data_IF_408666445160
#
_entry.id   IF_408666445160
#
_cell.length_a   1.000
_cell.length_b   1.000
_cell.length_c   1.000
_cell.angle_alpha   90.00
_cell.angle_beta   90.00
_cell.angle_gamma   90.00
#
_symmetry.space_group_name_H-M   'P 1'
#
loop_
_entity.id
_entity.type
_entity.pdbx_description
1 polymer ?
#
# COMPACT_ATOMS: atom_id res chain seq x y z
N UNK A 1 -4.98 -3.37 0.79
CA UNK A 1 -4.81 -2.00 0.81
C UNK A 1 -5.66 -1.34 1.54
N UNK A 2 -5.74 0.02 2.35
CA UNK A 2 -6.82 0.50 3.51
C UNK A 2 -7.88 1.08 1.79
N UNK A 3 -7.01 1.66 1.00
CA UNK A 3 -8.52 2.19 0.30
C UNK A 3 -9.57 1.04 -0.42
N UNK A 4 -9.09 -0.01 -0.60
CA UNK A 4 -9.95 -1.27 -1.07
C UNK A 4 -10.79 -1.56 -0.02
N UNK A 5 -10.96 -1.23 1.19
CA UNK A 5 -11.95 -1.89 1.95
C UNK A 5 -13.11 -0.62 1.71
N UNK A 6 -12.60 0.15 1.41
CA UNK A 6 -14.26 0.81 0.91
C UNK A 6 -15.02 -0.17 0.06
N UNK A 7 -14.01 -0.32 -1.45
CA UNK A 7 -15.01 -1.14 -2.31
C UNK A 7 -15.59 -2.37 -1.38
N UNK A 8 -15.61 -2.91 -0.55
CA UNK A 8 -16.04 -4.47 0.43
C UNK A 8 -17.39 -3.52 1.30
N UNK A 9 -16.74 -2.53 1.61
CA UNK A 9 -17.74 -1.91 2.22
C UNK A 9 -19.35 -1.46 1.53
N UNK A 10 -18.65 -0.72 0.56
CA UNK A 10 -19.82 -0.36 -0.79
C UNK A 10 -20.59 -1.11 -1.11
N UNK A 11 -19.81 -2.34 -1.30
CA UNK A 11 -20.26 -3.56 -2.12
C UNK A 11 -20.64 -4.36 -0.92
N UNK A 12 -21.06 -4.54 0.28
CA UNK A 12 -21.66 -4.89 1.51
C UNK A 12 -23.36 -4.14 1.80
N UNK A 13 -22.84 -3.02 1.32
CA UNK A 13 -23.94 -1.60 1.69
C UNK A 13 -25.17 -1.91 0.58
N UNK A 14 -24.57 -2.46 -0.86
CA UNK A 14 -25.63 -2.72 -2.18
C UNK A 14 -25.22 -1.21 -2.85
N UNK A 15 -23.94 -0.09 -2.50
CA UNK A 15 -23.76 0.64 -3.38
C UNK A 15 -23.09 0.45 -4.78
N UNK A 16 -23.76 0.96 -5.66
CA UNK A 16 -23.22 0.32 -7.03
C UNK A 16 -22.22 0.93 -7.05
N UNK A 17 -21.11 2.13 -7.04
CA UNK A 17 -20.27 2.60 -6.80
C UNK A 17 -18.98 1.91 -6.22
N UNK A 18 -17.79 1.32 -7.05
CA UNK A 18 -17.27 0.36 -6.80
C UNK A 18 -15.97 1.34 -5.93
N UNK A 19 -16.02 2.86 -6.47
CA UNK A 19 -14.84 3.68 -5.72
C UNK A 19 -15.46 4.82 -5.34
N UNK A 20 -15.18 5.41 -4.10
CA UNK A 20 -15.49 6.85 -3.50
C UNK A 20 -14.41 7.51 -3.05
N UNK A 21 -14.68 7.71 -2.08
CA UNK A 21 -13.39 9.37 -0.85
C UNK A 21 -12.37 8.20 -0.87
N UNK A 22 -12.06 7.06 -0.24
CA UNK A 22 -11.00 6.60 -0.05
C UNK A 22 -10.06 6.36 -0.96
N UNK A 23 -10.55 6.15 -2.22
CA UNK A 23 -10.00 6.00 -3.66
C UNK A 23 -9.61 7.27 -4.68
N UNK A 24 -9.70 8.80 -3.56
CA UNK A 24 -9.24 9.42 -4.24
C UNK A 24 -8.21 10.37 -3.77
N UNK A 25 -7.20 11.25 -4.21
CA UNK A 25 -5.83 11.50 -3.45
C UNK A 25 -6.09 11.36 -2.15
N UNK A 26 -7.12 12.66 -1.82
CA UNK A 26 -7.10 13.42 -0.70
C UNK A 26 -7.39 12.20 0.46
N UNK A 27 -8.81 11.68 0.26
CA UNK A 27 -9.34 10.72 0.66
C UNK A 27 -8.13 9.21 0.89
N UNK A 28 -7.38 9.21 0.48
CA UNK A 28 -5.96 8.12 0.34
C UNK A 28 -5.10 8.79 1.23
N UNK A 29 -4.89 9.88 1.25
CA UNK A 29 -3.92 10.69 2.06
C UNK A 29 -3.97 10.76 3.50
N UNK A 30 -5.25 11.13 3.63
CA UNK A 30 -5.44 11.76 5.10
C UNK A 30 -6.51 10.66 5.54
N UNK A 31 -7.84 10.04 5.24
CA UNK A 31 -8.81 9.31 5.31
C UNK A 31 -7.86 7.65 5.46
N UNK A 32 -7.36 6.81 4.75
CA UNK A 32 -6.89 5.96 4.21
C UNK A 32 -5.73 5.87 5.15
N UNK A 33 -4.94 7.20 5.43
CA UNK A 33 -3.63 6.93 6.54
C UNK A 33 -3.96 7.23 7.82
N UNK A 34 -5.02 7.33 8.06
CA UNK A 34 -5.86 7.86 9.67
C UNK A 34 -5.94 6.24 9.95
N UNK A 35 -7.04 5.50 9.35
CA UNK A 35 -6.91 4.36 9.18
C UNK A 35 -6.17 3.08 9.37
N UNK A 36 -5.17 3.34 8.42
CA UNK A 36 -3.98 2.39 8.39
C UNK A 36 -3.25 2.73 9.65
N UNK A 37 -3.26 4.02 10.39
CA UNK A 37 -2.44 4.25 11.75
C UNK A 37 -3.52 3.48 12.93
N UNK A 38 -4.78 3.59 13.01
CA UNK A 38 -5.57 2.94 13.72
C UNK A 38 -5.16 1.54 13.67
N UNK A 39 -5.01 0.89 12.37
CA UNK A 39 -5.56 -0.68 12.32
C UNK A 39 -3.22 -1.11 12.92
N UNK A 40 -2.92 -0.22 12.59
CA UNK A 40 -1.02 -0.52 12.86
C UNK A 40 -1.29 -0.36 14.38
N UNK A 41 -2.14 0.59 15.17
CA UNK A 41 -2.15 0.57 16.58
C UNK A 41 -2.75 -0.16 17.06
N UNK A 42 -3.93 -0.61 16.74
CA UNK A 42 -4.85 -2.31 17.56
C UNK A 42 -4.10 -3.63 17.39
N UNK A 43 -3.08 -3.24 15.82
CA UNK A 43 -2.11 -4.70 16.18
C UNK A 43 -1.63 -4.72 17.13
N UNK A 44 -0.53 -3.43 17.24
CA UNK A 44 0.24 -3.40 18.16
C UNK A 44 0.28 -3.83 19.50
N UNK A 45 -0.94 -3.06 20.24
CA UNK A 45 -1.96 -3.17 21.37
C UNK A 45 -2.29 -4.58 21.76
N UNK A 46 -2.38 -4.89 20.79
CA UNK A 46 -3.08 -6.61 21.12
C UNK A 46 -1.75 -7.44 20.73
N UNK A 47 -1.05 -6.97 20.45
CA UNK A 47 0.08 -8.02 20.56
C UNK A 47 0.17 -9.23 19.20
N UNK A 48 -0.94 -9.22 18.59
CA UNK A 48 -0.89 -9.40 17.09
C UNK A 48 0.02 -10.12 16.42
N UNK A 49 1.06 -9.34 16.19
CA UNK A 49 1.87 -9.38 15.46
C UNK A 49 3.22 -9.88 16.21
N UNK A 50 3.30 -9.91 17.34
CA UNK A 50 3.65 -10.97 18.21
C UNK A 50 3.98 -12.27 18.16
N UNK A 51 2.74 -12.24 18.62
CA UNK A 51 1.65 -14.12 18.72
C UNK A 51 1.77 -14.67 17.16
N UNK A 52 1.63 -13.64 16.13
CA UNK A 52 1.52 -14.37 14.79
C UNK A 52 2.70 -14.69 13.86
N UNK A 53 3.29 -13.47 14.35
CA UNK A 53 4.91 -13.19 13.45
C UNK A 53 5.79 -13.48 14.08
N UNK A 54 6.03 -13.37 15.15
CA UNK A 54 7.50 -13.73 16.45
C UNK A 54 7.96 -12.40 16.25
N UNK A 55 7.42 -11.24 15.98
CA UNK A 55 8.09 -10.17 15.56
C UNK A 55 8.08 -9.06 17.34
N UNK A 56 9.06 -8.98 17.89
CA UNK A 56 9.16 -8.13 18.80
C UNK A 56 9.66 -6.72 18.49
N UNK A 57 9.98 -6.38 17.05
CA UNK A 57 10.58 -5.31 16.13
C UNK A 57 9.60 -4.17 16.09
N UNK A 58 8.67 -4.37 16.14
CA UNK A 58 7.77 -2.91 15.95
C UNK A 58 7.81 -2.59 17.33
N UNK A 59 8.46 -0.79 17.51
CA UNK A 59 8.26 -0.23 18.47
C UNK A 59 7.17 0.59 17.88
N UNK A 60 6.14 0.64 19.31
CA UNK A 60 5.07 1.39 19.05
C UNK A 60 5.60 3.69 19.00
N UNK A 61 5.37 3.72 18.27
CA UNK A 61 5.66 5.28 18.31
C UNK A 61 5.09 6.25 19.61
N UNK A 62 6.47 6.95 20.23
CA UNK A 62 6.18 7.72 21.40
C UNK A 62 6.43 9.01 20.99
N UNK A 63 6.91 9.88 20.05
CA UNK A 63 6.92 10.92 19.92
C UNK A 63 6.16 11.86 18.58
N UNK A 64 5.51 12.70 18.82
CA UNK A 64 4.56 13.29 17.41
C UNK A 64 5.42 13.13 16.48
N UNK A 65 6.71 13.39 16.32
CA UNK A 65 7.49 12.96 15.10
C UNK A 65 7.23 11.72 14.32
N UNK A 66 8.01 10.62 15.36
CA UNK A 66 7.09 9.17 14.65
C UNK A 66 5.94 9.23 14.50
N UNK A 67 5.07 9.59 14.75
CA UNK A 67 3.13 9.58 14.34
C UNK A 67 3.14 10.34 12.94
N UNK A 68 3.88 11.44 13.10
CA UNK A 68 4.10 12.54 11.57
C UNK A 68 4.64 11.39 10.64
N UNK A 69 5.77 10.90 10.80
CA UNK A 69 6.45 10.27 9.69
C UNK A 69 5.56 8.71 9.11
N UNK A 70 4.92 8.23 10.26
CA UNK A 70 3.94 6.62 9.71
C UNK A 70 2.75 7.52 9.49
N UNK A 71 2.39 8.82 9.07
CA UNK A 71 1.50 9.03 8.43
C UNK A 71 1.74 9.74 7.12
N UNK A 72 2.97 10.19 6.72
CA UNK A 72 3.24 10.39 6.01
C UNK A 72 3.48 9.21 5.08
N UNK A 73 4.61 8.41 5.29
CA UNK A 73 4.31 7.09 5.02
C UNK A 73 3.07 6.23 4.51
N UNK A 74 2.60 6.26 5.66
CA UNK A 74 1.53 5.17 5.07
C UNK A 74 0.37 6.24 4.01
N UNK A 75 0.62 7.66 4.28
CA UNK A 75 -0.52 8.81 2.90
C UNK A 75 0.35 8.12 2.02
N UNK A 76 1.36 8.61 1.43
CA UNK A 76 2.72 8.44 0.01
C UNK A 76 2.41 6.46 -0.27
N UNK A 77 1.92 5.87 0.65
CA UNK A 77 1.54 4.55 0.45
C UNK A 77 0.23 4.36 -0.25
N UNK A 78 -0.65 4.81 0.05
CA UNK A 78 -1.91 4.97 -0.16
C UNK A 78 -2.26 5.89 -1.34
N UNK A 79 -2.06 7.06 -1.75
CA UNK A 79 -1.77 8.12 -3.11
C UNK A 79 -0.88 7.01 -4.02
N UNK A 80 0.36 6.14 -3.74
CA UNK A 80 1.14 5.66 -4.75
C UNK A 80 -0.12 4.53 -5.35
N UNK A 81 -0.98 3.78 -4.56
CA UNK A 81 -1.83 3.13 -4.83
C UNK A 81 -2.99 3.25 -5.69
N UNK A 82 -3.40 4.45 -5.04
CA UNK A 82 -4.78 5.13 -5.39
C UNK A 82 -4.08 5.26 -7.10
N UNK A 83 -2.58 6.03 -7.55
CA UNK A 83 -2.59 6.41 -8.67
C UNK A 83 -2.26 5.44 -9.62
N UNK A 84 -1.67 4.05 -9.06
CA UNK A 84 -1.84 2.83 -10.06
C UNK A 84 -2.91 2.58 -10.20
N UNK A 85 -3.80 2.54 -9.22
CA UNK A 85 -5.27 2.17 -9.82
C UNK A 85 -5.75 3.20 -11.14
N UNK A 86 -5.47 4.63 -11.09
CA UNK A 86 -5.62 5.72 -11.84
C UNK A 86 -5.40 5.43 -13.58
N UNK A 87 -4.23 4.56 -13.30
CA UNK A 87 -3.30 4.16 -14.77
C UNK A 87 -4.10 3.19 -15.25
N UNK A 88 -5.06 2.43 -14.90
CA UNK A 88 -5.72 1.34 -15.15
C UNK A 88 -7.32 0.87 -15.21
N UNK A 89 -7.77 1.63 -14.57
CA UNK A 89 -9.13 1.69 -13.88
C UNK A 89 -9.77 2.18 -14.62
N UNK A 90 -11.38 1.76 -15.11
CA UNK A 90 -12.26 2.91 -15.72
C UNK A 90 -12.95 4.37 -15.05
N UNK A 91 -13.16 3.68 -13.71
CA UNK A 91 -13.47 4.64 -12.66
C UNK A 91 -12.82 5.29 -11.41
N UNK A 92 -12.44 6.17 -11.65
CA UNK A 92 -11.33 7.18 -10.38
C UNK A 92 -11.73 8.31 -10.23
N UNK A 93 -12.26 8.65 -8.43
CA UNK A 93 -12.59 9.69 -8.33
C UNK A 93 -11.63 11.10 -7.60
N UNK A 94 -10.55 11.19 -8.84
CA UNK A 94 -9.82 11.65 -8.35
C UNK A 94 -9.73 13.22 -8.20
N UNK A 95 -10.81 13.61 -8.52
CA UNK A 95 -11.48 15.18 -7.89
C UNK A 95 -12.41 14.92 -6.34
N UNK A 96 -12.59 13.74 -6.31
CA UNK A 96 -13.04 13.67 -4.97
C UNK A 96 -13.04 14.40 -3.75
N UNK A 97 -13.63 15.12 -2.93
CA UNK A 97 -14.96 15.07 -2.91
C UNK A 97 -15.14 16.65 -3.65
N UNK A 98 -14.29 17.23 -4.06
CA UNK A 98 -14.64 18.52 -4.48
C UNK A 98 -15.65 18.29 -5.94
N UNK A 99 -14.96 17.39 -6.93
CA UNK A 99 -16.13 16.72 -8.09
C UNK A 99 -15.91 16.03 -8.05
N UNK A 100 -17.16 15.05 -8.44
CA UNK A 100 -17.92 14.31 -8.16
C UNK A 100 -18.00 13.10 -9.98
N UNK A 101 -16.85 13.59 -10.38
CA UNK A 101 -16.39 13.00 -11.86
C UNK A 101 -15.49 11.74 -11.58
N UNK A 102 -16.09 10.87 -12.36
CA UNK A 102 -15.09 9.41 -12.49
C UNK A 102 -14.23 10.05 -13.80
N UNK A 103 -13.04 9.65 -13.70
CA UNK A 103 -11.73 9.49 -15.06
C UNK A 103 -11.26 8.07 -15.66
N UNK A 104 -11.31 7.97 -16.22
CA UNK A 104 -10.58 6.87 -17.54
C UNK A 104 -9.49 6.74 -17.20
N UNK A 105 -8.50 5.85 -16.64
CA UNK A 105 -7.29 5.60 -16.74
C UNK A 105 -7.19 5.56 -18.14
N UNK A 106 -5.72 6.21 -18.46
CA UNK A 106 -5.07 6.27 -19.46
C UNK A 106 -4.69 5.36 -20.20
N UNK A 107 -4.06 4.16 -19.61
CA UNK A 107 -4.01 2.94 -20.35
C UNK A 107 -5.31 2.21 -20.67
N UNK A 108 -6.27 1.89 -19.54
CA UNK A 108 -7.51 1.60 -19.83
C UNK A 108 -8.40 2.06 -20.89
N UNK A 109 -8.29 3.48 -21.29
CA UNK A 109 -8.95 3.92 -22.48
C UNK A 109 -7.64 3.46 -23.32
N UNK A 110 -7.21 3.29 -23.42
CA UNK A 110 -5.94 2.63 -24.63
C UNK A 110 -6.31 1.44 -25.52
N UNK A 111 -5.97 0.50 -24.32
CA UNK A 111 -5.98 -0.87 -24.28
C UNK A 111 -7.34 -2.12 -23.48
N UNK A 112 -8.29 -0.84 -23.09
CA UNK A 112 -9.11 -1.40 -22.17
C UNK A 112 -9.03 -1.76 -20.92
N UNK A 113 -9.96 -2.01 -20.18
CA UNK A 113 -9.87 -2.33 -18.41
C UNK A 113 -8.94 -3.47 -18.16
N UNK A 114 -9.68 -4.59 -18.63
CA UNK A 114 -8.66 -5.88 -18.36
C UNK A 114 -7.58 -6.43 -19.16
N UNK A 115 -7.06 -5.75 -19.72
CA UNK A 115 -5.37 -5.75 -21.00
C UNK A 115 -4.70 -4.59 -19.92
N UNK A 116 -5.66 -3.69 -19.59
CA UNK A 116 -4.32 -2.60 -18.65
C UNK A 116 -4.35 -3.07 -17.46
N UNK A 117 -5.18 -3.60 -16.87
CA UNK A 117 -4.84 -4.32 -14.85
C UNK A 117 -4.25 -5.56 -15.61
N UNK A 118 -4.35 -6.18 -16.62
CA UNK A 118 -3.43 -7.40 -16.83
C UNK A 118 -1.48 -6.90 -16.87
N UNK A 119 -1.71 -5.64 -17.56
CA UNK A 119 -0.28 -4.76 -17.84
C UNK A 119 0.19 -4.37 -16.57
N UNK A 120 -0.61 -3.63 -15.79
CA UNK A 120 0.18 -2.96 -14.96
C UNK A 120 0.39 -4.19 -13.76
N UNK A 121 -0.74 -5.11 -13.21
CA UNK A 121 -0.11 -5.87 -12.52
C UNK A 121 1.15 -6.92 -12.80
N UNK A 122 1.60 -7.29 -14.03
CA UNK A 122 2.77 -7.94 -14.65
C UNK A 122 3.61 -7.03 -14.58
N UNK A 123 3.70 -6.16 -14.68
CA UNK A 123 4.69 -4.53 -14.74
C UNK A 123 4.78 -4.27 -12.89
N UNK A 124 4.15 -4.76 -12.06
CA UNK A 124 4.58 -4.70 -10.78
C UNK A 124 5.17 -5.70 -10.20
N UNK A 125 4.27 -6.83 -10.58
CA UNK A 125 5.31 -8.03 -10.56
C UNK A 125 6.60 -7.79 -10.62
N UNK A 126 6.86 -7.67 -11.94
CA UNK A 126 8.30 -7.55 -12.66
C UNK A 126 8.80 -7.28 -11.68
N UNK A 127 8.60 -5.33 -10.88
CA UNK A 127 9.06 -4.52 -10.52
C UNK A 127 9.57 -5.24 -9.13
N UNK A 128 8.57 -6.20 -8.23
CA UNK A 128 8.65 -7.12 -7.53
C UNK A 128 9.81 -7.56 -7.14
N UNK A 129 10.11 -8.43 -8.49
CA UNK A 129 10.63 -9.62 -8.45
C UNK A 129 12.00 -9.11 -8.27
N UNK A 130 12.37 -7.81 -9.29
CA UNK A 130 13.47 -7.20 -9.62
C UNK A 130 14.17 -6.40 -8.25
N UNK A 131 12.71 -5.92 -7.69
CA UNK A 131 13.82 -5.72 -5.78
C UNK A 131 13.80 -6.59 -5.18
N UNK A 132 13.23 -7.88 -5.01
CA UNK A 132 13.44 -9.13 -3.80
C UNK A 132 14.97 -9.59 -4.81
N UNK A 133 15.33 -9.80 -5.89
CA UNK A 133 16.53 -10.07 -6.78
C UNK A 133 17.09 -9.39 -6.11
N UNK A 134 17.61 -8.16 -6.23
CA UNK A 134 18.34 -6.73 -5.96
C UNK A 134 18.71 -7.43 -4.22
N UNK A 135 17.46 -6.88 -3.57
CA UNK A 135 17.88 -7.24 -1.97
C UNK A 135 18.49 -8.73 -1.62
N UNK A 136 18.22 -9.82 -2.46
CA UNK A 136 18.39 -10.98 -2.00
C UNK A 136 20.26 -11.07 -2.45
N UNK A 137 20.71 -10.67 -3.67
CA UNK A 137 22.15 -10.60 -3.84
C UNK A 137 22.57 -9.40 -2.77
N UNK A 138 22.64 -8.39 -2.58
CA UNK A 138 22.94 -7.05 -1.52
C UNK A 138 22.93 -8.08 -0.07
N UNK A 139 22.03 -8.69 0.18
CA UNK A 139 21.51 -9.34 1.64
C UNK A 139 22.49 -10.79 2.09
N UNK A 140 23.39 -10.67 0.92
CA UNK A 140 23.44 -12.51 0.33
C UNK A 140 22.94 -13.51 0.91
N UNK A 141 21.23 -13.58 0.79
CA UNK A 141 20.28 -14.59 0.99
C UNK A 141 19.37 -14.70 0.08
N UNK A 142 18.79 -15.85 0.43
CA UNK A 142 17.58 -16.29 -0.33
C UNK A 142 16.53 -15.34 -0.29
N UNK A 143 15.95 -15.02 -1.63
CA UNK A 143 14.53 -14.28 -1.44
C UNK A 143 13.51 -15.10 -0.80
N UNK A 144 13.34 -16.83 -0.88
CA UNK A 144 12.78 -17.15 0.12
C UNK A 144 12.83 -16.58 1.81
N UNK A 145 13.92 -16.66 2.17
CA UNK A 145 14.18 -16.33 3.59
C UNK A 145 13.94 -15.20 3.94
N UNK A 146 14.16 -13.77 2.73
CA UNK A 146 13.38 -12.51 2.67
C UNK A 146 11.71 -12.26 3.17
N UNK A 147 11.20 -13.08 1.92
CA UNK A 147 9.69 -13.33 1.94
C UNK A 147 9.13 -13.86 3.91
N UNK A 148 9.85 -14.81 4.18
CA UNK A 148 9.26 -15.55 5.04
C UNK A 148 9.56 -14.62 6.51
N UNK A 149 10.73 -13.58 6.20
CA UNK A 149 11.31 -13.09 7.39
C UNK A 149 10.73 -11.25 7.42
N UNK A 150 10.00 -11.10 8.15
CA UNK A 150 8.88 -10.04 8.34
C UNK A 150 10.39 -8.77 8.86
N UNK A 151 11.52 -9.31 9.61
CA UNK A 151 12.83 -8.34 9.95
C UNK A 151 13.82 -8.10 8.92
N UNK A 152 13.57 -9.22 7.82
CA UNK A 152 14.46 -8.92 6.83
C UNK A 152 13.63 -7.69 5.52
N UNK A 153 12.78 -8.16 5.53
CA UNK A 153 11.56 -7.24 4.60
C UNK A 153 11.74 -6.07 5.34
N UNK A 154 11.36 -5.39 6.83
CA UNK A 154 11.57 -4.45 7.23
C UNK A 154 12.92 -4.08 6.24
N UNK A 155 13.91 -4.45 6.94
CA UNK A 155 14.94 -3.68 6.63
C UNK A 155 15.40 -3.62 4.95
N UNK A 156 14.55 -4.31 4.39
CA UNK A 156 14.87 -4.13 2.85
C UNK A 156 13.89 -2.57 2.47
N UNK A 157 12.88 -2.58 2.67
CA UNK A 157 11.89 -1.53 2.38
C UNK A 157 11.79 -0.37 3.43
N UNK A 158 12.21 -0.42 4.73
CA UNK A 158 11.86 0.96 5.26
C UNK A 158 13.71 1.11 5.61
N UNK A 159 14.35 0.12 5.79
CA UNK A 159 15.94 0.92 6.29
C UNK A 159 16.74 0.88 4.94
N UNK A 160 16.99 0.71 4.01
CA UNK A 160 17.83 0.01 2.92
C UNK A 160 19.14 1.19 3.08
N UNK A 161 19.54 1.43 3.69
CA UNK A 161 21.05 2.30 4.19
C UNK A 161 21.55 1.15 5.29
N UNK A 162 20.60 -0.01 5.83
CA UNK A 162 21.48 -0.03 6.76
C UNK A 162 22.01 -1.96 6.64
N UNK A 163 21.83 -1.81 5.29
CA UNK A 163 22.26 -2.91 4.07
C UNK A 163 23.71 -2.95 4.13
N UNK A 164 24.38 -3.31 5.30
CA UNK A 164 25.60 -3.21 5.13
C UNK A 164 26.25 -4.18 4.73
N UNK A 165 27.23 -4.35 3.79
CA UNK A 165 28.31 -5.28 3.13
C UNK A 165 28.75 -6.41 4.11
N UNK A 166 28.14 -7.06 4.67
CA UNK A 166 29.00 -8.52 5.83
C UNK A 166 29.50 -8.71 4.72
#
# INVERSE_FOLDING_TARGET
MVPDLEILILYILGFGIPRSFLHSPIGAFILASAISILIIYILLKTKFMEKVFNVNVIRRPKELREYVNLWIVTGLSSLTHVFIDYLHHSYNPILWPIYPIYIEGPIAYLIGYLNATLVVHLASVIILVIILAYASWKMRTSILKIITSLQKMYKVFVEPGSLQFS
#
